data_IF_983696238517
#
_entry.id   IF_983696238517
#
_cell.length_a   1.000
_cell.length_b   1.000
_cell.length_c   1.000
_cell.angle_alpha   90.00
_cell.angle_beta   90.00
_cell.angle_gamma   90.00
#
_symmetry.space_group_name_H-M   'P 1'
#
loop_
_entity.id
_entity.type
_entity.pdbx_description
1 polymer ?
#
# COMPACT_ATOMS: atom_id res chain seq x y z
N UNK A 1 0.90 5.04 20.64
CA UNK A 1 -0.23 5.38 18.91
C UNK A 1 0.49 4.73 17.70
N UNK A 2 -0.27 4.28 16.80
CA UNK A 2 0.14 3.54 15.56
C UNK A 2 -0.94 3.94 14.76
N UNK A 3 -0.12 4.03 13.25
CA UNK A 3 -0.86 4.99 12.44
C UNK A 3 -1.31 3.42 11.47
N UNK A 4 -2.31 3.27 10.51
CA UNK A 4 -2.57 2.60 10.27
C UNK A 4 -2.21 2.13 8.77
N UNK A 5 -1.49 1.65 7.95
CA UNK A 5 -0.88 1.55 6.61
C UNK A 5 -1.30 0.84 5.61
N UNK A 6 -1.55 0.65 4.56
CA UNK A 6 -2.24 -0.01 3.38
C UNK A 6 -1.44 0.53 2.47
N UNK A 7 -0.53 -1.02 1.76
CA UNK A 7 -0.11 -1.06 0.62
C UNK A 7 -1.08 -1.25 -0.57
N UNK A 8 -0.46 -0.40 -1.59
CA UNK A 8 -1.14 -0.72 -2.91
C UNK A 8 -0.62 -0.97 -3.75
N UNK A 9 -0.18 -2.05 -4.16
CA UNK A 9 1.12 -2.32 -5.26
C UNK A 9 0.97 -3.61 -6.37
N UNK A 10 0.85 -3.40 -7.60
CA UNK A 10 0.95 -4.91 -8.41
C UNK A 10 2.28 -5.57 -8.23
N UNK A 11 3.32 -4.72 -7.67
CA UNK A 11 4.60 -5.53 -7.61
C UNK A 11 4.93 -6.27 -6.55
N UNK A 12 5.14 -7.47 -6.23
CA UNK A 12 5.60 -7.69 -4.94
C UNK A 12 6.80 -7.58 -4.24
N UNK A 13 7.73 -7.27 -4.98
CA UNK A 13 8.94 -6.39 -4.65
C UNK A 13 8.77 -5.63 -3.91
N UNK A 14 8.07 -4.61 -4.62
CA UNK A 14 7.97 -2.85 -4.41
C UNK A 14 6.85 -3.09 -2.82
N UNK A 15 5.93 -4.13 -3.06
CA UNK A 15 5.38 -4.39 -1.41
C UNK A 15 6.36 -4.81 -0.50
N UNK A 16 7.17 -5.98 -0.74
CA UNK A 16 8.46 -5.96 0.14
C UNK A 16 8.90 -5.30 0.65
N UNK A 17 10.03 -4.03 -0.05
CA UNK A 17 10.43 -3.16 -0.03
C UNK A 17 9.69 -2.03 1.15
N UNK A 18 8.23 -1.69 0.57
CA UNK A 18 7.75 -0.62 1.42
C UNK A 18 7.30 -1.25 2.36
N UNK A 19 6.96 -2.75 2.87
CA UNK A 19 6.86 -3.59 4.05
C UNK A 19 7.74 -3.08 5.33
N UNK A 20 9.15 -3.67 4.40
CA UNK A 20 10.31 -3.24 5.93
C UNK A 20 10.51 -1.85 5.83
N UNK A 21 10.35 -0.99 4.86
CA UNK A 21 10.49 0.50 5.56
C UNK A 21 9.15 1.02 6.71
N UNK A 22 8.20 0.10 6.91
CA UNK A 22 7.25 0.40 7.83
C UNK A 22 7.64 -0.27 8.81
N UNK A 23 7.76 -1.47 8.92
CA UNK A 23 8.26 -2.47 10.10
C UNK A 23 9.39 -1.23 10.64
N UNK A 24 10.12 -0.48 10.16
CA UNK A 24 11.04 0.13 10.95
C UNK A 24 11.02 1.43 11.52
N UNK A 25 9.72 1.54 11.40
CA UNK A 25 9.43 2.88 12.10
C UNK A 25 8.04 2.16 13.00
N UNK A 26 8.21 2.75 14.54
CA UNK A 26 7.28 2.31 15.44
C UNK A 26 5.92 2.90 15.59
N UNK A 27 6.19 4.21 14.65
CA UNK A 27 4.80 4.61 14.58
C UNK A 27 3.63 4.27 13.57
N UNK A 28 4.38 3.05 13.08
CA UNK A 28 3.21 2.69 11.82
C UNK A 28 3.51 1.66 12.11
N UNK A 29 2.05 0.91 11.64
CA UNK A 29 1.46 -0.40 11.63
C UNK A 29 1.30 -0.99 10.42
N UNK A 30 1.75 -1.92 9.64
CA UNK A 30 1.16 -2.67 8.35
C UNK A 30 0.09 -3.21 8.55
N UNK A 31 -1.18 -2.80 8.07
CA UNK A 31 -2.87 -3.44 8.37
C UNK A 31 -3.01 -4.31 7.06
N UNK A 32 -2.24 -3.98 6.20
CA UNK A 32 -2.33 -5.53 4.78
C UNK A 32 -1.69 -4.59 3.43
N UNK A 33 -1.88 -5.57 2.47
CA UNK A 33 -1.05 -5.25 1.26
C UNK A 33 -2.34 -5.66 0.16
N UNK A 34 -2.01 -4.69 -0.72
CA UNK A 34 -3.27 -5.31 -1.95
C UNK A 34 -2.15 -4.79 -2.88
N UNK A 35 -2.73 -5.94 -3.96
CA UNK A 35 -2.18 -5.49 -5.32
C UNK A 35 -2.85 -4.93 -6.74
N UNK A 36 -4.29 -4.83 -6.17
CA UNK A 36 -4.95 -3.66 -7.08
C UNK A 36 -5.83 -3.42 -6.01
N UNK A 37 -6.67 -2.00 -6.85
CA UNK A 37 -7.50 -0.93 -6.48
C UNK A 37 -9.09 -1.34 -5.92
N UNK A 38 -9.11 -2.74 -6.22
CA UNK A 38 -10.89 -3.29 -5.70
C UNK A 38 -10.42 -4.09 -4.15
N UNK A 39 -9.33 -4.55 -4.06
CA UNK A 39 -8.88 -5.15 -2.62
C UNK A 39 -8.60 -3.68 -1.70
N UNK A 40 -7.97 -2.70 -2.40
CA UNK A 40 -7.42 -1.68 -1.47
C UNK A 40 -9.20 -1.23 -0.94
N UNK A 41 -9.85 -1.12 -1.71
CA UNK A 41 -11.40 -0.35 -1.41
C UNK A 41 -11.98 -1.53 -0.65
N UNK A 42 -11.77 -2.78 -0.67
CA UNK A 42 -12.35 -3.72 0.08
C UNK A 42 -12.01 -3.16 1.63
N UNK A 43 -10.22 -3.37 1.42
CA UNK A 43 -9.55 -2.98 3.40
C UNK A 43 -10.05 -1.95 3.83
N UNK A 44 -10.46 -0.64 2.81
CA UNK A 44 -10.52 0.78 3.12
C UNK A 44 -12.03 0.37 3.47
N UNK A 45 -12.86 -0.28 3.75
CA UNK A 45 -14.42 -0.20 3.61
C UNK A 45 -14.60 -0.89 5.53
N UNK A 46 -13.72 -1.94 5.44
CA UNK A 46 -13.11 -2.61 6.88
C UNK A 46 -12.68 -2.32 7.45
N UNK A 47 -11.59 -1.33 7.24
CA UNK A 47 -10.73 -1.22 8.63
C UNK A 47 -10.42 0.15 7.95
N UNK A 48 -9.74 1.08 9.69
CA UNK A 48 -9.53 2.39 9.62
C UNK A 48 -8.26 2.29 9.08
N UNK A 49 -8.07 2.90 8.27
CA UNK A 49 -6.58 3.12 7.40
C UNK A 49 -6.11 4.76 7.71
N UNK A 50 -4.97 4.99 7.74
CA UNK A 50 -4.89 6.31 8.42
C UNK A 50 -3.50 6.62 7.13
N UNK A 51 -2.50 5.59 6.46
CA UNK A 51 -2.04 5.95 5.08
C UNK A 51 -2.07 4.88 4.33
N UNK A 52 -2.11 5.84 3.35
CA UNK A 52 -2.54 4.89 2.06
C UNK A 52 -0.95 5.22 0.82
N UNK A 53 -0.10 3.91 1.07
CA UNK A 53 1.25 3.83 -0.35
C UNK A 53 0.43 3.78 -1.22
N UNK A 54 -0.01 4.57 -2.60
CA UNK A 54 -0.27 4.05 -3.61
C UNK A 54 0.63 3.99 -4.79
N UNK A 55 1.04 2.89 -5.33
CA UNK A 55 2.35 2.77 -6.31
C UNK A 55 0.90 3.33 -7.94
N UNK A 56 1.41 4.43 -8.70
CA UNK A 56 0.81 4.83 -9.54
C UNK A 56 1.50 4.41 -10.84
N UNK A 57 2.26 3.75 -10.64
CA UNK A 57 3.06 3.15 -12.26
C UNK A 57 2.33 2.33 -13.24
N UNK A 58 1.27 1.72 -12.88
CA UNK A 58 0.70 0.77 -13.13
C UNK A 58 -0.69 1.62 -14.42
N UNK A 59 -0.18 2.77 -13.94
CA UNK A 59 -0.94 3.91 -14.84
C UNK A 59 -0.14 4.45 -15.85
N UNK A 60 0.88 4.36 -16.04
CA UNK A 60 1.80 5.29 -16.80
C UNK A 60 2.29 4.30 -17.84
N UNK A 61 2.16 3.00 -18.12
CA UNK A 61 2.70 2.10 -18.56
C UNK A 61 2.38 2.77 -20.06
N UNK A 62 1.79 3.76 -20.09
CA UNK A 62 0.91 4.10 -21.48
C UNK A 62 1.76 5.14 -22.15
N UNK A 63 2.48 5.24 -21.64
CA UNK A 63 2.91 6.52 -22.11
C UNK A 63 3.73 6.40 -22.68
N UNK A 64 4.02 6.21 -23.31
CA UNK A 64 4.72 6.65 -23.83
C UNK A 64 5.10 7.28 -24.34
N UNK A 65 5.07 7.62 -24.59
CA UNK A 65 5.23 8.70 -24.75
C UNK A 65 6.01 8.52 -25.11
#
# INVERSE_FOLDING_TARGET
MKYQCLIVDDEPIAQQILEKYISQIDALHLAGKCSNAFQALHVLYQEKIDILFLDIQMVRKRKCF
#
